data_IF_962896122919
#
_entry.id   IF_962896122919
#
_cell.length_a   1.000
_cell.length_b   1.000
_cell.length_c   1.000
_cell.angle_alpha   90.00
_cell.angle_beta   90.00
_cell.angle_gamma   90.00
#
_symmetry.space_group_name_H-M   'P 1'
#
loop_
_entity.id
_entity.type
_entity.pdbx_description
1 polymer ?
#
# COMPACT_ATOMS: atom_id res chain seq x y z
N UNK A 1 0.04 -30.83 29.58
CA UNK A 1 1.09 -29.40 28.80
C UNK A 1 0.03 -29.22 28.17
N UNK A 2 -0.50 -27.32 27.94
CA UNK A 2 -1.21 -26.63 27.30
C UNK A 2 -0.58 -25.44 26.54
N UNK A 3 0.36 -26.28 26.01
CA UNK A 3 1.11 -25.44 25.14
C UNK A 3 0.39 -24.91 23.50
N UNK A 4 -0.63 -24.06 23.80
CA UNK A 4 -1.66 -23.60 22.84
C UNK A 4 -1.32 -21.93 22.92
N UNK A 5 -0.16 -21.59 23.14
CA UNK A 5 0.23 -19.91 22.68
C UNK A 5 1.03 -20.48 21.31
N UNK A 6 0.82 -20.53 20.00
CA UNK A 6 0.78 -20.71 19.03
C UNK A 6 1.09 -19.22 18.73
N UNK A 7 2.40 -18.56 19.33
CA UNK A 7 2.78 -17.04 19.04
C UNK A 7 2.97 -17.60 17.32
N UNK A 8 1.73 -16.66 16.63
CA UNK A 8 1.82 -16.72 15.60
C UNK A 8 3.15 -15.54 15.52
N UNK A 9 4.08 -15.73 14.87
CA UNK A 9 5.47 -15.10 14.75
C UNK A 9 5.20 -14.15 13.87
N UNK A 10 4.36 -12.89 14.26
CA UNK A 10 3.96 -11.70 14.03
C UNK A 10 5.03 -10.42 13.67
N UNK A 11 6.32 -11.29 13.26
CA UNK A 11 7.50 -10.10 13.67
C UNK A 11 7.37 -9.46 12.46
N UNK A 12 6.83 -8.20 12.60
CA UNK A 12 7.04 -7.12 11.16
C UNK A 12 8.65 -7.21 10.59
N UNK A 13 8.48 -7.53 9.45
CA UNK A 13 9.83 -7.41 8.34
C UNK A 13 9.57 -6.14 7.78
N UNK A 14 11.10 -5.55 7.81
CA UNK A 14 11.40 -4.56 7.79
C UNK A 14 12.00 -4.25 6.46
N UNK A 15 11.65 -3.65 5.09
CA UNK A 15 12.45 -3.39 4.15
C UNK A 15 12.71 -1.51 3.78
N UNK A 16 13.53 -1.30 3.62
CA UNK A 16 14.17 -0.27 3.40
C UNK A 16 13.36 0.65 2.48
N UNK A 17 13.53 -0.17 0.75
CA UNK A 17 12.77 0.63 -0.16
C UNK A 17 11.66 -0.74 -0.66
N UNK A 18 10.61 0.02 -1.17
CA UNK A 18 10.04 -0.71 -2.17
C UNK A 18 9.18 0.33 -3.20
N UNK A 19 9.77 -0.52 -4.41
CA UNK A 19 9.29 0.18 -6.06
C UNK A 19 7.83 -0.55 -6.06
N UNK A 20 7.09 0.18 -6.53
CA UNK A 20 5.29 -0.41 -6.67
C UNK A 20 4.26 0.52 -7.12
N UNK A 21 3.20 0.11 -7.48
CA UNK A 21 2.25 0.66 -8.39
C UNK A 21 0.81 0.77 -7.05
N UNK A 22 0.58 1.80 -6.61
CA UNK A 22 -0.76 2.41 -5.63
C UNK A 22 -1.60 2.02 -6.30
N UNK A 23 -2.62 1.45 -5.87
CA UNK A 23 -4.29 1.23 -6.73
C UNK A 23 -5.20 1.50 -5.50
N UNK A 24 -5.65 2.81 -5.33
CA UNK A 24 -7.27 2.76 -4.36
C UNK A 24 -8.21 2.84 -5.33
N UNK A 25 -9.63 2.14 -4.63
CA UNK A 25 -10.39 2.22 -4.83
C UNK A 25 -11.79 2.15 -4.09
N UNK A 26 -13.05 2.81 -4.08
CA UNK A 26 -14.21 2.91 -3.83
C UNK A 26 -15.12 2.11 -4.39
N UNK A 27 -15.11 0.81 -3.05
CA UNK A 27 -16.00 -0.33 -4.12
C UNK A 27 -16.91 -0.73 -2.52
N UNK A 28 -17.91 -0.26 -2.34
CA UNK A 28 -18.65 -0.59 -0.77
C UNK A 28 -17.94 -0.28 0.17
N UNK A 29 -16.54 0.64 0.09
CA UNK A 29 -16.02 0.79 1.14
C UNK A 29 -14.36 1.19 0.58
N UNK A 30 -13.21 2.38 1.40
CA UNK A 30 -12.22 2.63 0.68
C UNK A 30 -11.21 1.31 1.10
N UNK A 31 -10.40 1.28 0.21
CA UNK A 31 -9.36 -0.02 -0.10
C UNK A 31 -8.66 0.27 -1.03
N UNK A 32 -7.35 0.12 -0.51
CA UNK A 32 -5.71 -0.06 -1.40
C UNK A 32 -4.91 -1.13 -1.48
N UNK A 33 -4.22 -1.22 -2.12
CA UNK A 33 -3.10 -1.78 -2.35
C UNK A 33 -1.69 -1.63 -3.57
N UNK A 34 -0.31 -1.98 -2.49
CA UNK A 34 0.63 -1.77 -3.73
C UNK A 34 1.04 -3.23 -4.11
N UNK A 35 0.94 -3.09 -5.99
CA UNK A 35 1.39 -3.92 -6.30
C UNK A 35 2.73 -4.13 -6.80
N UNK A 36 4.08 -5.26 -6.47
CA UNK A 36 5.56 -4.99 -7.02
C UNK A 36 5.63 -5.04 -8.25
N UNK A 37 4.76 -5.35 -9.61
CA UNK A 37 4.76 -5.37 -10.53
C UNK A 37 3.44 -4.69 -11.36
N UNK A 38 3.71 -3.82 -12.38
CA UNK A 38 2.32 -3.28 -13.32
C UNK A 38 1.54 -3.95 -13.86
N UNK A 39 1.41 -5.56 -13.86
CA UNK A 39 0.68 -6.18 -13.65
C UNK A 39 0.34 -6.83 -15.21
N UNK A 40 1.10 -7.19 -15.80
CA UNK A 40 0.94 -8.08 -17.09
C UNK A 40 0.49 -9.62 -17.03
N UNK A 41 1.01 -10.05 -15.37
CA UNK A 41 0.73 -11.24 -15.77
C UNK A 41 -0.21 -11.68 -14.83
N UNK A 42 -1.14 -12.18 -14.67
CA UNK A 42 -2.63 -12.86 -14.00
C UNK A 42 -2.21 -13.42 -12.27
N UNK A 43 -0.80 -13.38 -11.87
CA UNK A 43 -0.75 -13.96 -10.83
C UNK A 43 -1.00 -12.47 -9.58
N UNK A 44 -1.86 -12.79 -8.49
CA UNK A 44 -2.04 -12.36 -7.94
C UNK A 44 -1.30 -11.80 -6.39
N UNK A 45 -0.37 -12.43 -6.36
CA UNK A 45 0.57 -13.28 -5.62
C UNK A 45 1.43 -12.24 -4.54
N UNK A 46 1.70 -10.75 -5.26
CA UNK A 46 2.43 -9.61 -5.05
C UNK A 46 2.04 -8.69 -4.58
N UNK A 47 0.71 -8.65 -3.74
CA UNK A 47 -0.12 -7.36 -3.41
C UNK A 47 0.06 -6.95 -2.10
N UNK A 48 0.69 -6.07 -1.86
CA UNK A 48 0.57 -5.76 0.23
C UNK A 48 -0.48 -4.78 0.06
N UNK A 49 -1.37 -4.97 1.01
CA UNK A 49 -2.20 -4.39 1.85
C UNK A 49 -2.26 -3.36 2.22
N UNK A 50 -2.58 -2.11 1.87
CA UNK A 50 -2.50 -0.70 2.60
C UNK A 50 -3.83 -0.55 3.66
N UNK A 51 -3.43 -0.52 4.95
CA UNK A 51 -4.54 -0.01 5.74
C UNK A 51 -5.32 1.57 5.53
N UNK A 52 -6.28 1.36 5.42
CA UNK A 52 -7.48 2.75 5.27
C UNK A 52 -6.24 4.06 6.07
N UNK A 53 -6.33 4.16 7.05
CA UNK A 53 -5.10 5.10 7.98
C UNK A 53 -4.47 6.04 7.16
N UNK A 54 -3.34 4.75 6.01
CA UNK A 54 -2.42 4.92 5.40
C UNK A 54 -3.31 5.76 4.17
N UNK A 55 -4.31 5.51 3.26
CA UNK A 55 -5.00 5.67 2.20
C UNK A 55 -5.22 7.23 2.33
N UNK A 56 -6.33 7.28 3.98
CA UNK A 56 -6.99 8.46 4.05
C UNK A 56 -5.33 9.71 4.20
N UNK A 57 -4.63 9.44 5.04
CA UNK A 57 -3.09 10.58 5.11
C UNK A 57 -2.86 10.71 3.35
N UNK A 58 -3.00 9.65 2.51
CA UNK A 58 -2.68 9.50 1.22
C UNK A 58 -3.59 11.03 0.25
N UNK A 59 -5.03 10.36 0.88
CA UNK A 59 -5.77 11.22 -0.29
C UNK A 59 -5.85 12.53 0.44
N UNK A 60 -5.60 12.95 1.93
CA UNK A 60 -5.56 14.44 2.54
C UNK A 60 -4.70 15.12 1.61
N UNK A 61 -3.42 14.53 1.64
CA UNK A 61 -2.03 15.18 1.67
C UNK A 61 -1.62 15.47 0.37
N UNK A 62 -2.03 14.88 -0.99
CA UNK A 62 -2.47 15.01 -2.01
C UNK A 62 -3.20 15.60 -2.66
N UNK A 63 -2.12 17.14 -3.51
CA UNK A 63 -2.60 18.21 -3.93
C UNK A 63 -1.93 18.46 -5.35
N UNK A 64 -1.66 17.24 -5.58
CA UNK A 64 -0.50 17.17 -6.77
C UNK A 64 -1.55 16.23 -8.14
N UNK A 65 -2.10 14.90 -8.04
CA UNK A 65 -2.43 14.03 -8.99
C UNK A 65 -3.99 14.48 -8.66
N UNK A 66 -4.56 14.32 -7.19
CA UNK A 66 -5.77 15.31 -7.31
C UNK A 66 -6.81 13.63 -7.74
N UNK A 67 -7.86 13.82 -6.68
CA UNK A 67 -8.90 12.65 -6.93
C UNK A 67 -9.97 12.30 -8.05
N UNK A 68 -10.16 11.31 -8.68
CA UNK A 68 -10.71 11.16 -9.82
C UNK A 68 -12.18 10.85 -9.05
N UNK A 69 -12.88 12.17 -9.50
CA UNK A 69 -14.61 12.09 -8.71
C UNK A 69 -15.33 11.44 -9.70
N UNK A 70 -15.74 10.57 -9.44
CA UNK A 70 -17.00 9.47 -10.47
C UNK A 70 -16.45 8.35 -10.99
N UNK A 71 -15.35 7.93 -10.45
CA UNK A 71 -14.69 6.79 -10.81
C UNK A 71 -15.17 6.05 -9.78
N UNK A 72 -14.91 4.38 -9.62
CA UNK A 72 -14.58 3.23 -8.75
C UNK A 72 -13.10 3.78 -8.31
N UNK A 73 -12.26 4.36 -8.97
CA UNK A 73 -11.00 4.11 -8.81
C UNK A 73 -10.56 5.62 -8.17
N UNK A 74 -9.29 6.10 -7.20
CA UNK A 74 -9.25 6.82 -6.39
C UNK A 74 -7.29 6.98 -7.28
N UNK A 75 -6.57 6.27 -7.18
CA UNK A 75 -5.80 6.05 -7.25
C UNK A 75 -5.76 4.50 -8.38
N UNK A 76 -4.79 4.53 -9.52
CA UNK A 76 -5.10 2.86 -10.59
C UNK A 76 -3.83 3.22 -10.78
N UNK A 77 -3.15 1.75 -10.64
CA UNK A 77 -1.78 1.58 -11.03
C UNK A 77 -0.77 3.04 -10.91
N UNK A 78 -0.36 3.62 -10.02
CA UNK A 78 -0.15 4.78 -10.14
C UNK A 78 1.46 4.34 -9.06
N UNK A 79 2.39 4.82 -10.27
CA UNK A 79 4.00 4.62 -9.59
C UNK A 79 4.26 5.22 -8.27
N UNK A 80 4.71 4.13 -7.24
CA UNK A 80 5.63 5.02 -6.26
C UNK A 80 6.22 3.98 -5.65
N UNK A 81 7.17 4.96 -4.91
CA UNK A 81 8.24 4.54 -3.72
C UNK A 81 7.80 4.24 -2.37
N UNK A 82 7.88 3.56 -1.60
CA UNK A 82 8.23 3.36 -0.23
C UNK A 82 9.55 3.24 0.16
N UNK A 83 9.64 4.09 1.38
CA UNK A 83 10.69 3.82 2.12
C UNK A 83 10.56 4.26 3.58
N UNK A 84 11.49 2.69 4.55
CA UNK A 84 11.38 2.04 5.64
C UNK A 84 9.34 1.62 6.06
N UNK A 85 9.73 0.57 5.17
CA UNK A 85 8.50 -0.03 5.36
C UNK A 85 8.86 -1.20 6.49
N UNK A 86 7.61 -1.19 6.97
CA UNK A 86 7.23 -2.50 7.96
C UNK A 86 6.14 -3.55 7.36
N UNK A 87 6.05 -4.73 6.90
CA UNK A 87 5.56 -5.64 6.95
C UNK A 87 4.91 -6.68 7.78
N UNK A 88 3.61 -6.46 7.97
CA UNK A 88 2.51 -8.02 8.62
C UNK A 88 2.44 -9.03 7.52
N UNK A 89 2.61 -9.98 8.30
CA UNK A 89 1.90 -11.28 7.79
C UNK A 89 0.71 -11.59 8.57
N UNK A 90 -0.37 -11.61 7.75
CA UNK A 90 -1.76 -12.13 8.35
C UNK A 90 -2.87 -12.79 7.60
N UNK A 91 -3.06 -13.84 7.92
CA UNK A 91 -4.07 -14.49 6.95
C UNK A 91 -3.55 -14.57 5.93
N UNK A 92 -2.94 -14.69 5.39
CA UNK A 92 -2.53 -15.62 4.28
C UNK A 92 -1.99 -14.13 3.21
N UNK A 93 -2.24 -13.06 3.65
CA UNK A 93 -1.90 -11.84 3.30
C UNK A 93 -0.76 -11.08 4.02
N UNK A 94 -0.16 -9.88 3.21
CA UNK A 94 0.76 -9.33 3.27
C UNK A 94 0.23 -7.70 3.39
N UNK A 95 0.32 -6.86 4.72
CA UNK A 95 0.00 -5.90 5.51
C UNK A 95 1.03 -4.56 5.13
N UNK A 96 1.06 -3.98 5.18
CA UNK A 96 2.05 -2.60 5.84
C UNK A 96 1.30 -1.97 6.88
N UNK A 97 2.34 -2.18 8.01
CA UNK A 97 2.14 -1.99 9.49
C UNK A 97 2.63 -0.19 9.45
N UNK A 98 3.54 -0.11 8.76
CA UNK A 98 4.45 0.98 8.94
C UNK A 98 5.08 1.29 7.81
N UNK A 99 5.39 2.80 7.24
CA UNK A 99 6.06 3.33 6.13
C UNK A 99 6.13 4.84 6.51
N UNK A 100 7.50 4.97 6.48
CA UNK A 100 8.14 6.55 6.90
C UNK A 100 7.61 7.76 5.50
N UNK A 101 8.31 7.09 4.53
CA UNK A 101 7.66 7.98 3.53
C UNK A 101 7.33 7.05 2.02
N UNK A 102 6.42 7.86 1.24
CA UNK A 102 5.68 7.14 0.47
C UNK A 102 5.97 8.36 -0.76
N UNK A 103 5.94 8.18 -1.90
CA UNK A 103 6.25 9.44 -3.12
C UNK A 103 5.90 8.64 -4.25
N UNK A 104 4.83 9.42 -4.35
CA UNK A 104 3.68 9.43 -5.90
C UNK A 104 4.32 10.04 -6.94
N UNK A 105 4.46 8.85 -8.03
CA UNK A 105 5.02 9.27 -9.39
C UNK A 105 3.80 9.23 -10.28
N UNK A 106 4.01 10.08 -11.17
CA UNK A 106 3.41 9.97 -13.25
C UNK A 106 4.35 11.26 -13.38
N UNK A 107 4.51 10.48 -14.85
CA UNK A 107 5.82 11.69 -15.93
C UNK A 107 6.79 12.63 -14.95
N UNK A 108 6.51 13.91 -15.37
CA UNK A 108 7.74 14.72 -14.68
C UNK A 108 6.73 15.29 -12.92
N UNK A 109 5.45 14.93 -12.74
CA UNK A 109 5.22 14.97 -11.50
C UNK A 109 5.85 13.86 -10.47
N UNK A 110 6.12 14.80 -9.19
CA UNK A 110 6.28 13.88 -8.12
C UNK A 110 5.90 14.27 -6.64
N UNK A 111 4.84 13.79 -5.74
CA UNK A 111 4.66 13.87 -4.39
C UNK A 111 5.05 12.98 -3.52
N UNK A 112 5.84 13.95 -2.46
CA UNK A 112 6.31 12.95 -1.52
C UNK A 112 5.28 13.30 -0.45
N UNK A 113 5.03 12.29 0.48
CA UNK A 113 4.09 12.08 1.76
C UNK A 113 5.28 11.84 2.76
N UNK A 114 4.78 11.77 3.96
CA UNK A 114 5.92 11.15 5.66
C UNK A 114 4.80 11.25 6.44
N UNK A 115 4.92 9.48 6.82
CA UNK A 115 3.81 8.92 7.72
C UNK A 115 3.99 9.38 9.42
#
# INVERSE_FOLDING_TARGET
MNNLIDVISMKPRYIDFIDGYLTVYNNDGLSGYIALDNGNHSDYKARIILPISFIDKIIKEDDVFGVLVGGNFLYCNMHVWLKKVSLLYENDSVVIDMIEEIKLLEDDLEKTIIF
#
